data_IF_160587617612
#
_entry.id   IF_160587617612
#
_cell.length_a   1.000
_cell.length_b   1.000
_cell.length_c   1.000
_cell.angle_alpha   90.00
_cell.angle_beta   90.00
_cell.angle_gamma   90.00
#
_symmetry.space_group_name_H-M   'P 1'
#
loop_
_entity.id
_entity.type
_entity.pdbx_description
1 polymer ?
#
# COMPACT_ATOMS: atom_id res chain seq x y z
N UNK A 1 -10.15 11.95 1.98
CA UNK A 1 -8.81 11.85 1.33
C UNK A 1 -8.60 10.06 1.51
N UNK A 2 -9.55 9.68 2.85
CA UNK A 2 -9.12 7.96 2.79
C UNK A 2 -10.35 7.32 2.01
N UNK A 3 -11.06 7.81 1.12
CA UNK A 3 -11.42 6.77 -0.03
C UNK A 3 -10.84 7.11 -1.26
N UNK A 4 -10.32 8.42 -1.47
CA UNK A 4 -9.13 8.43 -2.76
C UNK A 4 -8.14 7.15 -2.34
N UNK A 5 -7.86 6.90 -1.37
CA UNK A 5 -6.53 6.02 -0.77
C UNK A 5 -6.76 4.97 -1.23
N UNK A 6 -8.25 4.21 -0.77
CA UNK A 6 -8.89 2.94 -0.83
C UNK A 6 -8.63 3.06 -2.38
N UNK A 7 -9.42 3.78 -3.27
CA UNK A 7 -9.54 3.49 -4.59
C UNK A 7 -8.62 3.12 -5.35
N UNK A 8 -7.37 4.23 -5.11
CA UNK A 8 -6.07 3.43 -5.66
C UNK A 8 -5.65 2.43 -5.56
N UNK A 9 -5.61 1.92 -4.40
CA UNK A 9 -5.06 0.69 -3.87
C UNK A 9 -6.00 -0.40 -4.39
N UNK A 10 -7.59 -0.29 -4.34
CA UNK A 10 -8.32 -1.44 -5.25
C UNK A 10 -7.40 -1.22 -6.98
N UNK A 11 -7.13 -0.14 -7.42
CA UNK A 11 -6.45 -0.41 -8.68
C UNK A 11 -5.08 -1.24 -8.80
N UNK A 12 -3.98 -1.40 -7.49
CA UNK A 12 -2.96 -1.98 -7.23
C UNK A 12 -2.78 -3.03 -7.03
N UNK A 13 -4.62 -3.70 -6.34
CA UNK A 13 -4.42 -5.14 -5.99
C UNK A 13 -4.51 -5.64 -7.00
N UNK A 14 -4.98 -5.70 -8.39
CA UNK A 14 -4.74 -6.94 -9.49
C UNK A 14 -3.25 -7.25 -9.72
N UNK A 15 -2.55 -6.11 -9.50
CA UNK A 15 -1.02 -6.28 -9.95
C UNK A 15 -0.32 -7.47 -9.23
N UNK A 16 -0.76 -7.26 -7.64
CA UNK A 16 -0.46 -8.16 -6.24
C UNK A 16 -0.61 -9.66 -6.91
N UNK A 17 -1.90 -9.28 -6.70
CA UNK A 17 -3.17 -10.77 -7.18
C UNK A 17 -2.27 -11.53 -8.11
N UNK A 18 -1.76 -11.02 -9.30
CA UNK A 18 -0.69 -11.93 -10.37
C UNK A 18 0.07 -12.53 -9.26
N UNK A 19 1.12 -12.14 -8.83
CA UNK A 19 1.86 -12.75 -7.88
C UNK A 19 1.45 -13.32 -6.83
N UNK A 20 0.19 -13.69 -6.51
CA UNK A 20 0.08 -14.36 -5.39
C UNK A 20 -0.17 -13.76 -3.98
N UNK A 21 -0.22 -12.22 -3.91
CA UNK A 21 -0.19 -11.28 -3.24
C UNK A 21 -1.44 -10.50 -3.06
N UNK A 22 -1.65 -9.84 -2.11
CA UNK A 22 -3.00 -8.48 -1.92
C UNK A 22 -2.25 -7.50 -0.84
N UNK A 23 -3.09 -6.29 -0.89
CA UNK A 23 -2.72 -5.54 0.02
C UNK A 23 -4.36 -4.95 0.57
N UNK A 24 -4.22 -5.01 1.46
CA UNK A 24 -5.91 -4.23 2.30
C UNK A 24 -5.08 -2.78 3.12
N UNK A 25 -6.27 -1.96 2.91
CA UNK A 25 -6.42 -0.45 3.57
C UNK A 25 -6.69 -0.98 5.30
N UNK A 26 -5.49 -0.16 5.54
CA UNK A 26 -6.05 0.00 7.38
C UNK A 26 -5.94 0.94 7.82
N UNK A 27 -5.40 2.10 7.61
CA UNK A 27 -5.89 3.46 8.35
C UNK A 27 -4.67 4.23 7.32
N UNK A 28 -5.62 5.54 7.56
CA UNK A 28 -5.07 7.01 7.23
C UNK A 28 -4.76 7.76 8.25
N UNK A 29 -3.64 7.96 8.46
CA UNK A 29 -3.15 8.93 9.88
C UNK A 29 -3.29 10.47 9.77
N UNK A 30 -3.51 10.93 10.60
CA UNK A 30 -2.74 12.55 10.85
C UNK A 30 -1.36 12.99 10.08
N UNK A 31 -0.33 11.95 10.70
CA UNK A 31 0.81 12.10 9.87
C UNK A 31 0.63 11.94 8.61
N UNK A 32 -0.40 11.62 7.81
CA UNK A 32 0.03 11.27 6.29
C UNK A 32 0.48 10.17 5.84
N UNK A 33 0.30 8.88 7.49
CA UNK A 33 1.09 7.66 6.84
C UNK A 33 -0.31 6.91 6.42
N UNK A 34 -0.50 5.73 5.18
CA UNK A 34 -1.20 4.73 4.56
C UNK A 34 -0.60 3.60 5.85
N UNK A 35 -1.48 3.37 6.50
CA UNK A 35 -1.51 1.51 6.96
C UNK A 35 -1.69 0.79 5.93
N UNK A 36 -1.10 -0.14 5.79
CA UNK A 36 -1.94 -1.09 5.20
C UNK A 36 -1.57 -2.74 5.34
N UNK A 37 -2.39 -3.46 5.26
CA UNK A 37 -2.13 -4.82 5.33
C UNK A 37 -1.41 -6.13 3.96
N UNK A 38 -0.33 -6.11 3.78
CA UNK A 38 -0.09 -7.72 3.31
C UNK A 38 -0.61 -8.92 3.13
N UNK A 39 -0.91 -9.51 1.86
CA UNK A 39 -1.53 -10.67 2.20
C UNK A 39 -0.49 -11.52 1.29
N UNK A 40 -0.72 -13.16 1.67
CA UNK A 40 -0.05 -13.76 0.65
C UNK A 40 0.69 -13.57 0.21
N UNK A 41 1.78 -14.13 -0.95
CA UNK A 41 3.57 -13.55 -1.41
C UNK A 41 3.59 -12.60 -0.58
N UNK A 42 3.10 -11.72 -0.42
CA UNK A 42 3.96 -9.76 -0.05
C UNK A 42 4.14 -10.03 1.73
N UNK A 43 3.46 -10.74 1.99
CA UNK A 43 3.07 -11.08 3.73
C UNK A 43 4.26 -11.73 3.97
N UNK A 44 4.96 -12.69 3.65
CA UNK A 44 5.07 -14.00 4.02
C UNK A 44 6.98 -13.53 4.04
N UNK A 45 7.85 -13.16 2.70
CA UNK A 45 8.72 -12.47 2.95
C UNK A 45 9.24 -10.74 2.64
N UNK A 46 10.40 -10.54 4.00
CA UNK A 46 10.63 -9.67 4.22
C UNK A 46 10.98 -8.88 3.03
N UNK A 47 11.66 -9.48 1.87
CA UNK A 47 12.34 -8.70 0.75
C UNK A 47 11.11 -8.20 -0.29
N UNK A 48 10.21 -9.34 -0.20
CA UNK A 48 8.99 -9.02 -1.32
C UNK A 48 8.10 -7.78 -0.37
N UNK A 49 7.96 -7.54 1.10
CA UNK A 49 7.17 -6.82 1.79
C UNK A 49 7.56 -5.49 1.36
N UNK A 50 9.44 -5.18 1.65
CA UNK A 50 9.81 -4.02 1.55
C UNK A 50 9.62 -3.52 -0.38
N UNK A 51 9.58 -4.34 -0.75
CA UNK A 51 9.82 -3.94 -2.47
C UNK A 51 7.92 -3.33 -2.90
N UNK A 52 7.15 -3.76 -2.17
CA UNK A 52 5.70 -3.69 -2.59
C UNK A 52 5.56 -2.63 -1.91
N UNK A 53 5.49 -2.37 -0.36
CA UNK A 53 5.74 -0.97 -0.10
C UNK A 53 6.38 -0.36 -0.23
N UNK A 54 7.52 -0.30 -1.07
CA UNK A 54 7.99 0.84 -1.82
C UNK A 54 7.34 1.42 -2.91
N UNK A 55 6.61 0.06 -3.72
CA UNK A 55 6.00 0.22 -5.15
C UNK A 55 5.00 0.86 -4.11
N UNK A 56 3.94 0.88 -4.00
CA UNK A 56 2.69 1.12 -3.39
C UNK A 56 3.03 2.82 -2.97
N UNK A 57 3.87 2.63 -2.11
CA UNK A 57 4.82 4.36 -1.83
C UNK A 57 4.64 5.26 -3.04
N UNK A 58 5.31 5.30 -4.04
CA UNK A 58 5.90 6.02 -4.72
C UNK A 58 4.30 6.11 -5.60
N UNK A 59 3.38 5.17 -5.96
CA UNK A 59 2.45 5.34 -6.44
C UNK A 59 1.57 6.18 -6.15
N UNK A 60 1.06 6.11 -4.64
CA UNK A 60 0.36 7.06 -3.89
C UNK A 60 1.08 8.29 -3.78
N UNK A 61 2.69 8.54 -3.94
CA UNK A 61 3.14 10.09 -3.79
C UNK A 61 2.71 10.67 -5.25
N UNK A 62 2.95 9.86 -6.46
CA UNK A 62 2.38 10.88 -7.84
C UNK A 62 0.99 10.69 -7.35
N UNK A 63 0.36 9.98 -7.27
CA UNK A 63 -1.17 10.31 -7.18
C UNK A 63 -1.49 11.34 -6.33
N UNK A 64 -1.10 11.52 -4.93
CA UNK A 64 -1.37 12.38 -4.06
C UNK A 64 -0.38 13.44 -3.95
N UNK A 65 1.02 13.02 -3.91
CA UNK A 65 1.98 14.18 -3.48
C UNK A 65 2.25 13.95 -1.82
N UNK A 66 2.13 15.42 -1.26
CA UNK A 66 2.74 15.31 -0.25
C UNK A 66 1.12 14.91 0.81
N UNK A 67 0.31 14.99 0.53
CA UNK A 67 -0.88 14.10 1.13
C UNK A 67 -0.50 12.97 1.57
N UNK A 68 0.39 12.12 1.01
CA UNK A 68 0.86 10.73 1.43
C UNK A 68 2.39 11.21 2.16
N UNK A 69 2.70 10.95 3.20
CA UNK A 69 4.15 10.96 3.32
C UNK A 69 4.76 9.96 3.41
N UNK A 70 4.27 8.38 3.94
CA UNK A 70 4.79 7.14 3.92
C UNK A 70 3.63 6.71 3.76
N UNK A 71 4.09 5.37 3.62
CA UNK A 71 3.50 3.63 3.36
C UNK A 71 3.92 2.96 4.25
N UNK A 72 3.25 2.60 5.61
CA UNK A 72 3.28 1.31 6.76
C UNK A 72 2.93 -0.48 6.55
N UNK A 73 3.82 -0.80 6.19
CA UNK A 73 2.48 -2.81 6.30
C UNK A 73 2.70 -3.04 7.91
N UNK A 74 1.49 -2.98 8.23
CA UNK A 74 0.58 -3.60 9.69
C UNK A 74 0.67 -4.63 10.02
N UNK A 75 1.77 -5.85 9.39
CA UNK A 75 1.56 -7.23 9.81
C UNK A 75 2.98 -7.59 9.56
#
# INVERSE_FOLDING_TARGET
MEEKIKNALEQIRPFLQRDGGDVEFVEYTEDKIVKVMLQGHCAGCPHATATVKGGIEQILKELFGDDVAAVEAVN
#
